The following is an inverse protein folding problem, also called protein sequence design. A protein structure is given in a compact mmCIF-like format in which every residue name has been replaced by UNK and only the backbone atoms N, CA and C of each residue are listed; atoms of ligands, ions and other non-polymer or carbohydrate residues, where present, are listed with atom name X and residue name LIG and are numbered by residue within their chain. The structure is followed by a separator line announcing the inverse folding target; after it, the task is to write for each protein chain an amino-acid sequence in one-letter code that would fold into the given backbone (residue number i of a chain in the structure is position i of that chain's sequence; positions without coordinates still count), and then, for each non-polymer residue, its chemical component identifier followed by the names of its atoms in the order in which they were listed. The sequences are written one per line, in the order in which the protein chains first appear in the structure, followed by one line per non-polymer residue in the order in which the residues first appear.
data_IF_168974877887
#
_entry.id   IF_168974877887
#
_cell.length_a   1.000
_cell.length_b   1.000
_cell.length_c   1.000
_cell.angle_alpha   90.00
_cell.angle_beta   90.00
_cell.angle_gamma   90.00
#
_symmetry.space_group_name_H-M   'P 1'
#
loop_
_entity.id
_entity.type
_entity.pdbx_description
1 polymer ?
#
# COMPACT_ATOMS: atom_id res chain seq x y z
N UNK A 1 8.90 13.00 9.11
CA UNK A 1 7.82 12.41 9.20
C UNK A 1 8.27 11.08 10.54
N UNK A 2 7.36 11.73 11.75
CA UNK A 2 7.98 11.16 12.66
C UNK A 2 7.64 9.84 13.03
N UNK A 3 8.13 8.97 13.44
CA UNK A 3 8.43 7.69 13.67
C UNK A 3 7.55 7.27 15.32
N UNK A 4 6.62 6.63 14.99
CA UNK A 4 5.46 6.27 16.53
C UNK A 4 5.18 4.96 16.52
N UNK A 5 5.51 4.50 17.70
CA UNK A 5 5.30 3.21 18.19
C UNK A 5 3.95 3.37 19.35
N UNK A 6 3.06 2.66 18.42
CA UNK A 6 1.59 2.15 19.34
C UNK A 6 1.97 0.94 20.13
N UNK A 7 1.38 1.50 21.30
CA UNK A 7 1.68 0.05 22.22
C UNK A 7 0.00 -0.73 22.30
N UNK A 8 0.28 -1.63 22.40
CA UNK A 8 -1.76 -2.80 22.45
C UNK A 8 -1.70 -2.75 24.00
N UNK A 9 -2.73 -3.29 24.53
CA UNK A 9 -2.93 -3.44 26.27
C UNK A 9 -1.85 -3.98 26.74
N UNK A 10 -1.46 -4.95 26.34
CA UNK A 10 0.29 -5.95 27.01
C UNK A 10 1.04 -5.07 26.97
N UNK A 11 1.53 -4.22 26.34
CA UNK A 11 2.27 -3.24 26.13
C UNK A 11 3.26 -3.45 25.22
N UNK A 12 3.39 -4.34 24.31
CA UNK A 12 4.09 -4.50 22.67
C UNK A 12 3.61 -3.31 22.02
N UNK A 13 4.69 -3.05 21.32
CA UNK A 13 4.97 -1.59 20.53
C UNK A 13 4.73 -2.21 19.14
N UNK A 14 3.95 -1.26 18.32
CA UNK A 14 4.18 -2.04 16.97
C UNK A 14 4.77 0.01 16.48
N UNK A 15 5.76 -0.50 15.20
CA UNK A 15 6.57 0.49 15.13
C UNK A 15 5.86 1.08 13.52
N UNK A 16 5.21 2.33 13.24
CA UNK A 16 4.82 2.83 11.93
C UNK A 16 5.56 4.39 11.87
N UNK A 17 5.67 4.82 10.64
CA UNK A 17 5.54 6.74 10.35
C UNK A 17 4.06 6.97 10.51
N UNK A 18 4.07 8.59 10.88
CA UNK A 18 2.95 9.15 10.89
C UNK A 18 3.00 9.81 10.06
N UNK A 19 2.28 9.98 8.63
CA UNK A 19 2.56 11.05 7.46
C UNK A 19 1.38 11.86 7.13
N UNK A 20 0.92 12.95 8.09
CA UNK A 20 0.38 13.83 8.92
C UNK A 20 -0.95 13.30 9.39
N UNK A 21 -1.30 12.58 10.28
CA UNK A 21 -2.54 11.81 10.51
C UNK A 21 -2.50 10.16 9.76
N UNK A 22 -1.61 10.04 8.79
CA UNK A 22 -2.05 9.11 8.07
C UNK A 22 -0.80 8.04 8.41
N UNK A 23 -0.94 6.89 9.10
CA UNK A 23 -0.24 5.98 9.78
C UNK A 23 0.49 5.22 8.20
N UNK A 24 1.82 5.17 8.07
CA UNK A 24 2.23 4.40 7.07
C UNK A 24 3.25 3.27 7.20
N UNK A 25 3.56 1.89 6.45
CA UNK A 25 4.97 1.29 7.01
C UNK A 25 6.00 1.51 6.89
N UNK A 26 6.82 1.33 7.89
CA UNK A 26 8.20 1.56 8.10
C UNK A 26 9.09 1.34 6.75
N UNK A 27 8.54 1.83 5.30
CA UNK A 27 9.39 1.41 4.28
C UNK A 27 10.73 2.17 4.58
N UNK A 28 12.09 1.59 3.88
CA UNK A 28 12.91 2.74 3.13
C UNK A 28 12.42 4.07 2.90
N UNK A 29 12.91 5.12 3.34
CA UNK A 29 12.98 6.28 2.55
C UNK A 29 11.39 6.91 2.08
N UNK A 30 10.79 6.27 2.66
CA UNK A 30 8.66 6.16 2.48
C UNK A 30 8.43 7.95 2.61
N UNK A 31 8.88 8.68 3.47
CA UNK A 31 8.76 9.94 3.43
C UNK A 31 9.30 10.55 1.89
N UNK A 32 10.61 10.82 1.75
CA UNK A 32 11.09 11.07 0.20
C UNK A 32 10.30 10.50 -1.17
N UNK A 33 9.53 9.66 -0.76
CA UNK A 33 8.99 8.71 -2.02
C UNK A 33 7.01 9.47 -2.06
N UNK A 34 7.05 9.19 -0.69
CA UNK A 34 5.25 10.09 -0.18
C UNK A 34 5.79 11.48 -1.06
N UNK A 35 6.46 12.41 -0.93
CA UNK A 35 6.73 13.77 -1.01
C UNK A 35 6.89 13.69 -2.89
N UNK A 36 6.95 12.83 -3.56
CA UNK A 36 7.30 12.62 -4.66
C UNK A 36 6.38 12.52 -5.63
N UNK A 37 5.77 11.55 -4.92
CA UNK A 37 4.43 10.74 -5.71
C UNK A 37 3.45 11.87 -6.44
N UNK A 38 3.13 12.85 -5.92
CA UNK A 38 2.23 14.01 -6.61
C UNK A 38 3.21 14.05 -8.15
N UNK A 39 4.35 13.87 -8.80
CA UNK A 39 5.03 14.15 -9.72
C UNK A 39 5.61 13.36 -10.74
N UNK A 40 4.43 11.89 -10.45
CA UNK A 40 4.68 10.89 -10.72
C UNK A 40 3.77 11.01 -12.08
N UNK A 41 3.92 11.06 -13.60
CA UNK A 41 2.92 11.36 -14.76
C UNK A 41 2.08 10.04 -14.82
N UNK A 42 1.10 10.13 -15.17
CA UNK A 42 -0.04 9.68 -15.37
C UNK A 42 -0.50 10.02 -16.94
N UNK A 43 -0.48 8.64 -17.38
CA UNK A 43 -0.78 8.38 -18.70
C UNK A 43 -2.54 7.79 -18.51
N UNK A 44 -3.37 7.86 -19.85
CA UNK A 44 -4.64 7.67 -19.75
C UNK A 44 -4.94 6.20 -20.11
N UNK A 45 -3.97 5.45 -20.36
CA UNK A 45 -3.55 3.86 -20.16
C UNK A 45 -3.16 3.19 -18.99
N UNK A 46 -3.19 4.14 -18.05
CA UNK A 46 -2.63 3.76 -16.72
C UNK A 46 -3.80 2.79 -16.09
N UNK A 47 -3.56 1.93 -15.35
CA UNK A 47 -4.43 1.18 -14.86
C UNK A 47 -3.96 1.71 -12.80
N UNK A 48 -4.97 2.05 -11.67
CA UNK A 48 -4.85 2.14 -10.40
C UNK A 48 -5.31 1.30 -9.71
N UNK A 49 -4.25 0.34 -8.88
CA UNK A 49 -5.11 -0.50 -8.42
C UNK A 49 -5.17 -0.16 -7.05
N UNK A 50 -6.18 0.50 -6.25
CA UNK A 50 -7.11 1.10 -4.88
C UNK A 50 -6.89 -0.02 -3.97
N UNK A 51 -7.01 0.19 -2.62
CA UNK A 51 -7.83 -0.60 -1.59
C UNK A 51 -6.63 -0.86 -0.45
N UNK A 52 -7.33 -0.90 0.84
CA UNK A 52 -6.58 -1.31 1.73
C UNK A 52 -5.75 -2.28 2.11
N UNK A 53 -4.67 -2.04 2.38
CA UNK A 53 -3.83 -3.56 2.77
C UNK A 53 -4.24 -4.49 2.77
N UNK A 54 -3.72 -5.78 2.72
CA UNK A 54 -4.22 -7.10 2.67
C UNK A 54 -5.63 -7.43 2.52
N UNK A 55 -6.45 -6.58 1.48
CA UNK A 55 -7.42 -6.99 1.11
C UNK A 55 -7.92 -7.81 -0.42
N UNK A 56 -6.35 -8.24 -1.01
CA UNK A 56 -6.42 -8.98 -2.03
C UNK A 56 -5.56 -8.41 -3.16
N UNK A 57 -5.01 -7.05 -3.15
CA UNK A 57 -4.18 -6.44 -4.03
C UNK A 57 -3.43 -7.24 -4.92
N UNK A 58 -2.87 -8.25 -4.08
CA UNK A 58 -1.29 -9.08 -5.01
C UNK A 58 -2.11 -9.79 -6.13
N UNK A 59 -3.74 -10.37 -5.81
CA UNK A 59 -4.48 -11.40 -6.59
C UNK A 59 -4.75 -10.43 -7.74
N UNK A 60 -5.26 -9.03 -7.44
CA UNK A 60 -5.82 -8.56 -8.58
C UNK A 60 -4.58 -7.49 -9.36
N UNK A 61 -3.60 -7.52 -8.95
CA UNK A 61 -2.62 -7.15 -9.37
C UNK A 61 -2.03 -7.86 -10.78
N UNK A 62 -2.15 -9.07 -10.37
CA UNK A 62 -1.73 -10.41 -11.14
C UNK A 62 -2.44 -10.20 -12.33
N UNK A 63 -3.88 -10.69 -11.88
CA UNK A 63 -4.70 -10.56 -13.07
C UNK A 63 -4.44 -9.04 -14.13
N UNK A 64 -4.24 -8.34 -13.49
CA UNK A 64 -4.36 -7.39 -14.15
C UNK A 64 -3.17 -6.83 -15.36
N UNK A 65 -2.29 -7.49 -14.13
CA UNK A 65 -0.35 -7.23 -15.39
C UNK A 65 -0.75 -8.50 -16.23
N UNK A 66 -1.51 -9.23 -16.18
CA UNK A 66 -1.86 -10.48 -17.53
C UNK A 66 -2.37 -10.13 -18.64
N UNK A 67 -3.74 -9.37 -17.71
CA UNK A 67 -4.65 -8.41 -19.15
C UNK A 67 -4.20 -7.57 -19.59
N UNK A 68 -3.25 -7.19 -19.10
CA UNK A 68 -2.38 -5.41 -20.01
C UNK A 68 -1.35 -6.06 -20.94
N UNK A 69 -1.21 -7.88 -20.43
CA UNK A 69 0.05 -8.18 -21.70
C UNK A 69 -0.38 -8.92 -22.56
N UNK A 70 -1.92 -9.26 -22.45
CA UNK A 70 -2.59 -10.40 -22.95
C UNK A 70 -2.13 -12.26 -23.07
N UNK A 71 -1.53 -12.05 -21.40
CA UNK A 71 -0.89 -13.30 -21.36
C UNK A 71 -1.70 -14.23 -20.23
N UNK A 72 -1.95 -15.36 -20.25
CA UNK A 72 -2.56 -16.38 -18.99
C UNK A 72 -1.08 -16.93 -18.29
N UNK A 73 -0.44 -16.67 -18.70
CA UNK A 73 0.79 -17.23 -17.48
C UNK A 73 1.59 -15.52 -16.61
N UNK A 74 2.02 -16.32 -15.47
CA UNK A 74 2.16 -15.08 -14.44
C UNK A 74 3.25 -14.30 -14.98
N UNK A 75 3.07 -13.08 -14.13
CA UNK A 75 3.82 -12.08 -14.64
C UNK A 75 4.80 -12.12 -14.00
N UNK A 76 6.51 -12.18 -14.56
CA UNK A 76 8.05 -12.50 -13.91
C UNK A 76 8.34 -11.19 -13.09
N UNK A 77 7.32 -9.92 -13.06
CA UNK A 77 7.54 -9.14 -12.53
C UNK A 77 6.90 -8.63 -10.74
N UNK A 78 7.60 -7.32 -10.28
CA UNK A 78 6.98 -7.21 -8.67
C UNK A 78 5.91 -6.66 -9.06
N UNK A 79 4.67 -7.02 -7.45
CA UNK A 79 3.63 -6.11 -7.67
C UNK A 79 4.58 -4.56 -6.77
N UNK A 80 5.78 -5.01 -5.48
CA UNK A 80 6.22 -3.78 -5.04
C UNK A 80 7.30 -3.02 -5.86
N UNK A 81 7.39 -3.76 -6.90
CA UNK A 81 8.16 -2.76 -7.99
C UNK A 81 6.64 -1.78 -8.54
N UNK A 82 5.91 -1.67 -8.68
CA UNK A 82 4.77 -0.71 -9.40
C UNK A 82 4.07 -0.24 -7.82
N UNK A 83 4.62 -0.17 -6.97
CA UNK A 83 4.02 0.10 -5.25
C UNK A 83 3.77 1.75 -5.21
N UNK A 84 2.91 2.66 -5.23
CA UNK A 84 3.30 4.25 -5.71
C UNK A 84 4.09 4.60 -3.96
N UNK A 85 3.49 3.88 -3.19
CA UNK A 85 4.47 4.32 -1.59
C UNK A 85 5.64 3.69 -1.48
N UNK A 86 5.94 2.80 -1.91
CA UNK A 86 7.51 2.16 -2.23
C UNK A 86 8.30 1.97 -3.26
N UNK A 87 7.79 2.66 -4.79
CA UNK A 87 9.31 2.89 -5.45
C UNK A 87 9.30 4.24 -6.02
N UNK A 88 10.55 4.79 -6.03
CA UNK A 88 10.85 6.37 -6.45
C UNK A 88 10.29 6.30 -7.41
N UNK A 89 9.95 7.64 -7.88
CA UNK A 89 9.37 8.65 -8.55
C UNK A 89 10.01 8.25 -9.98
N UNK A 90 11.25 8.16 -10.05
CA UNK A 90 11.90 8.02 -11.46
C UNK A 90 11.43 6.43 -12.01
N UNK A 91 11.63 5.64 -10.90
CA UNK A 91 11.46 4.81 -11.35
C UNK A 91 10.05 3.94 -11.93
N UNK A 92 9.05 4.86 -11.32
CA UNK A 92 7.33 4.75 -11.81
C UNK A 92 7.34 5.50 -12.95
N UNK A 93 8.11 6.23 -12.88
CA UNK A 93 8.00 7.31 -14.13
C UNK A 93 8.83 6.63 -15.85
N UNK A 94 9.69 6.29 -15.39
CA UNK A 94 9.95 5.00 -16.13
C UNK A 94 9.50 3.76 -16.91
N UNK A 95 8.36 3.82 -16.21
CA UNK A 95 7.30 2.11 -16.54
C UNK A 95 6.80 2.10 -18.31
N UNK A 96 7.09 1.59 -18.62
CA UNK A 96 6.42 1.24 -20.14
C UNK A 96 4.72 1.22 -20.02
N UNK A 97 4.31 1.93 -21.25
CA UNK A 97 2.84 1.53 -21.24
C UNK A 97 2.62 0.36 -21.89
N UNK A 98 1.90 -0.27 -21.55
CA UNK A 98 0.83 0.30 -20.24
C UNK A 98 0.69 -0.61 -19.08
N UNK A 99 0.68 0.54 -18.23
CA UNK A 99 1.24 0.15 -16.99
C UNK A 99 -0.09 -0.04 -15.59
N UNK A 100 0.36 -1.23 -14.73
CA UNK A 100 -0.19 -0.89 -13.43
C UNK A 100 0.23 -0.65 -12.28
N UNK A 101 0.18 0.65 -11.96
CA UNK A 101 0.09 0.59 -10.37
C UNK A 101 -0.96 0.39 -9.47
N UNK A 102 0.46 -0.12 -8.38
CA UNK A 102 -0.90 -0.53 -7.23
C UNK A 102 -0.47 0.75 -5.87
N UNK A 103 -1.17 0.89 -4.73
CA UNK A 103 -1.66 1.81 -3.61
C UNK A 103 -2.84 1.65 -2.98
N UNK A 104 -1.83 1.61 -1.32
CA UNK A 104 -2.77 1.64 -0.11
C UNK A 104 -3.26 3.29 0.07
N UNK A 105 -2.57 3.86 -0.65
CA UNK A 105 -3.05 5.63 -0.02
C UNK A 105 -4.38 5.94 -0.66
N UNK A 106 -5.09 7.37 0.49
CA UNK A 106 -5.92 8.00 -0.17
C UNK A 106 -5.40 9.00 -1.24
N UNK A 107 -7.08 9.28 -1.99
CA UNK A 107 -7.08 10.31 -2.87
C UNK A 107 -5.89 10.99 -3.03
N UNK A 108 -6.16 11.90 -1.70
CA UNK A 108 -5.30 13.19 -1.92
C UNK A 108 -4.07 12.69 -2.02
N UNK A 109 -3.23 11.71 -1.71
CA UNK A 109 -2.05 11.96 -1.51
C UNK A 109 -1.53 11.25 -2.82
N UNK A 110 -2.29 11.25 -4.08
CA UNK A 110 -1.88 10.51 -5.22
C UNK A 110 -1.35 11.39 -6.13
N UNK A 111 -1.25 11.55 -7.33
CA UNK A 111 -1.20 12.47 -8.72
C UNK A 111 -2.42 13.41 -8.83
N UNK A 112 -2.30 14.23 -8.60
CA UNK A 112 -3.08 15.26 -9.32
C UNK A 112 -4.31 14.85 -10.50
N UNK A 113 -2.91 14.93 -11.82
CA UNK A 113 -3.44 14.38 -13.26
C UNK A 113 -4.61 12.78 -13.34
N UNK A 114 -4.44 12.49 -12.08
CA UNK A 114 -5.60 11.10 -11.82
C UNK A 114 -7.05 11.50 -11.98
N UNK A 115 -7.30 13.30 -11.99
CA UNK A 115 -8.70 14.01 -12.10
C UNK A 115 -8.70 14.33 -13.40
N UNK A 116 -7.71 14.69 -14.19
CA UNK A 116 -7.61 15.46 -15.63
C UNK A 116 -7.74 14.03 -16.27
N UNK A 117 -6.55 13.05 -15.84
CA UNK A 117 -6.06 12.01 -17.38
C UNK A 117 -7.50 10.70 -17.20
N UNK A 118 -8.03 10.62 -15.62
CA UNK A 118 -8.72 9.89 -15.64
C UNK A 118 -8.46 8.54 -16.16
N UNK A 119 -7.35 7.74 -15.59
CA UNK A 119 -6.66 6.55 -15.92
C UNK A 119 -7.94 5.37 -15.00
N UNK A 120 -7.62 4.34 -15.77
CA UNK A 120 -8.69 3.33 -14.76
C UNK A 120 -8.55 2.97 -13.43
N UNK A 121 -9.30 2.81 -12.59
CA UNK A 121 -9.15 2.87 -11.57
C UNK A 121 -10.48 1.42 -10.61
N UNK A 122 -9.45 0.36 -10.14
CA UNK A 122 -9.68 -0.70 -9.37
C UNK A 122 -9.62 -0.55 -8.45
N UNK A 123 -11.00 -0.63 -7.52
CA UNK A 123 -10.98 -0.22 -6.30
C UNK A 123 -10.95 -1.57 -5.20
N UNK A 124 -10.37 -2.19 -4.14
CA UNK A 124 -10.71 -3.53 -3.82
C UNK A 124 -10.72 -3.11 -2.05
N UNK A 125 -12.21 -3.91 -2.16
CA UNK A 125 -12.28 -3.84 -0.29
C UNK A 125 -12.33 -5.41 -0.28
N UNK A 126 -12.13 -5.60 1.04
CA UNK A 126 -12.39 -7.52 1.65
C UNK A 126 -13.17 -6.92 2.88
N UNK A 127 -13.66 -8.40 3.29
CA UNK A 127 -14.63 -8.60 4.90
C UNK A 127 -13.18 -8.16 5.96
N UNK A 128 -13.74 -6.94 6.69
CA UNK A 128 -12.55 -6.30 7.93
C UNK A 128 -11.87 -6.88 8.73
N UNK A 129 -13.23 -8.35 9.19
CA UNK A 129 -12.87 -9.30 10.13
C UNK A 129 -11.59 -10.07 9.11
N UNK A 130 -11.51 -10.45 8.01
CA UNK A 130 -10.53 -11.67 7.17
C UNK A 130 -9.58 -10.93 6.92
N UNK A 131 -9.67 -8.87 6.97
CA UNK A 131 -8.16 -8.67 6.81
C UNK A 131 -7.52 -8.17 7.87
N UNK A 132 -7.82 -8.34 9.22
CA UNK A 132 -7.41 -8.01 10.38
C UNK A 132 -6.50 -9.45 10.23
N UNK A 133 -6.88 -10.18 10.78
CA UNK A 133 -6.38 -11.29 10.54
C UNK A 133 -5.40 -11.49 9.85
N UNK A 134 -5.23 -11.73 8.71
CA UNK A 134 -4.24 -11.44 7.48
C UNK A 134 -3.22 -10.40 7.68
N UNK A 135 -3.26 -9.07 8.26
CA UNK A 135 -2.99 -8.34 8.45
C UNK A 135 -1.96 -8.37 9.91
N UNK A 136 -2.18 -8.96 10.95
CA UNK A 136 -1.35 -9.84 11.82
C UNK A 136 -0.55 -10.43 11.57
N UNK A 137 -0.65 -11.44 10.88
CA UNK A 137 0.14 -12.58 10.27
C UNK A 137 1.28 -11.79 9.40
N UNK A 138 0.78 -11.37 8.55
CA UNK A 138 1.75 -9.95 7.87
C UNK A 138 2.70 -9.32 8.12
N UNK A 139 1.98 -8.28 9.47
CA UNK A 139 2.75 -7.63 10.55
C UNK A 139 4.19 -8.25 11.32
N UNK A 140 3.64 -9.57 11.79
CA UNK A 140 4.53 -10.64 12.58
C UNK A 140 5.47 -10.64 11.63
N UNK A 141 5.25 -11.25 10.02
CA UNK A 141 6.32 -11.51 9.77
C UNK A 141 7.16 -10.91 9.28
N UNK A 142 7.11 -9.43 9.14
CA UNK A 142 7.84 -8.22 8.96
C UNK A 142 8.76 -7.01 10.32
N UNK A 143 9.60 -8.10 10.45
CA UNK A 143 10.83 -7.26 11.29
C UNK A 143 10.51 -5.70 11.54
N UNK A 144 10.45 -4.89 10.57
CA UNK A 144 10.59 -3.64 10.26
C UNK A 144 8.98 -3.09 11.10
N UNK A 145 8.28 -3.75 11.18
CA UNK A 145 7.08 -3.02 12.43
C UNK A 145 7.58 -3.69 13.92
N UNK A 146 8.18 -4.05 14.54
CA UNK A 146 8.76 -4.56 15.45
C UNK A 146 7.99 -4.75 16.35
N UNK A 147 6.45 -5.70 15.54
CA UNK A 147 5.67 -6.34 16.57
C UNK A 147 5.85 -7.58 17.44
N UNK A 148 5.73 -7.71 18.18
CA UNK A 148 5.84 -9.35 18.54
C UNK A 148 4.88 -9.29 19.79
N UNK A 149 4.19 -9.15 19.58
CA UNK A 149 2.50 -8.99 20.64
C UNK A 149 1.58 -9.94 20.07
N UNK A 150 0.24 -10.91 20.53
CA UNK A 150 -0.37 -11.92 20.11
C UNK A 150 -1.72 -11.09 19.37
N UNK A 151 -2.58 -11.78 18.67
CA UNK A 151 -3.74 -11.74 18.00
C UNK A 151 -4.82 -10.77 18.64
N UNK A 152 -4.91 -10.99 20.07
CA UNK A 152 -5.76 -10.29 20.83
C UNK A 152 -4.97 -8.31 21.03
N UNK A 153 -3.80 -8.40 21.62
CA UNK A 153 -3.04 -7.14 21.31
C UNK A 153 -3.88 -6.11 19.85
N UNK A 154 -3.18 -6.91 18.83
CA UNK A 154 -3.17 -6.27 17.67
C UNK A 154 -4.59 -6.23 17.23
N UNK A 155 -5.57 -6.97 17.49
CA UNK A 155 -6.79 -6.62 17.11
C UNK A 155 -7.18 -5.52 17.48
N UNK A 156 -6.82 -4.70 18.97
CA UNK A 156 -7.37 -3.67 19.30
C UNK A 156 -6.81 -2.29 18.24
N UNK A 157 -5.47 -2.79 18.51
CA UNK A 157 -4.45 -1.77 17.40
C UNK A 157 -4.95 -1.59 16.14
N UNK A 158 -5.57 -2.53 15.51
CA UNK A 158 -6.00 -2.54 14.24
C UNK A 158 -7.40 -1.33 14.20
N UNK A 159 -8.47 -2.20 15.45
CA UNK A 159 -9.67 -1.40 15.32
C UNK A 159 -9.64 0.09 16.07
N UNK A 160 -8.76 0.09 16.65
CA UNK A 160 -8.56 2.12 17.00
C UNK A 160 -7.78 2.49 15.42
N UNK A 161 -7.34 2.21 14.51
CA UNK A 161 -6.86 2.12 13.11
C UNK A 161 -5.64 3.09 13.49
N UNK A 162 -4.95 2.31 14.73
CA UNK A 162 -3.62 2.44 14.75
C UNK A 162 -2.04 1.72 14.70
N UNK A 163 -2.81 1.10 13.21
CA UNK A 163 -1.84 0.24 12.23
C UNK A 163 -1.84 1.13 10.63
N UNK A 164 -0.63 0.30 9.49
CA UNK A 164 -0.36 0.82 8.59
C UNK A 164 -1.88 0.89 7.90
N UNK A 165 -1.99 2.29 7.41
CA UNK A 165 -2.99 2.73 6.60
C UNK A 165 -4.25 3.09 6.99
N UNK A 166 -4.23 2.40 8.64
CA UNK A 166 -5.50 2.82 9.17
C UNK A 166 -5.85 4.27 9.76
N UNK A 167 -7.21 4.15 10.62
CA UNK A 167 -7.45 5.70 10.74
C UNK A 167 -8.79 5.31 11.37
#
# INVERSE_FOLDING_TARGET
MPEVFHKDPAGYQLRVYDYNGFLVPPFPNVQGILEKIPNVPIREDNVLLLGYMKTGTHWIWEICVMLLNGSAEYYPGSKTATMMEKTDETSLSQLSSPRAFNTHLYLHHLPKEIFTKKPKMIFLTRNPRDTAVYAYHHIFQLKAFQYDGDWKGFFELFFDGKVSYGN
#
